data_IF_087000027967
#
_entry.id   IF_087000027967
#
_cell.length_a   1.000
_cell.length_b   1.000
_cell.length_c   1.000
_cell.angle_alpha   90.00
_cell.angle_beta   90.00
_cell.angle_gamma   90.00
#
_symmetry.space_group_name_H-M   'P 1'
#
loop_
_entity.id
_entity.type
_entity.pdbx_description
1 polymer ?
#
# COMPACT_ATOMS: atom_id res chain seq x y z
N UNK A 1 22.41 -6.30 -22.02
CA UNK A 1 20.93 -6.30 -21.89
C UNK A 1 20.51 -6.31 -20.74
N UNK A 2 19.34 -5.85 -20.26
CA UNK A 2 18.62 -5.10 -18.89
C UNK A 2 17.66 -5.77 -18.66
N UNK A 3 17.03 -6.09 -17.08
CA UNK A 3 15.74 -6.36 -17.04
C UNK A 3 15.15 -5.20 -16.47
N UNK A 4 14.45 -4.92 -17.78
CA UNK A 4 13.38 -4.51 -17.37
C UNK A 4 12.10 -5.09 -17.06
N UNK A 5 11.41 -4.37 -15.69
CA UNK A 5 9.96 -4.77 -15.17
C UNK A 5 10.19 -5.89 -14.61
N UNK A 6 11.31 -5.59 -13.51
CA UNK A 6 11.49 -6.75 -12.34
C UNK A 6 9.94 -6.59 -11.40
N UNK A 7 9.27 -7.46 -11.21
CA UNK A 7 8.23 -6.52 -10.32
C UNK A 7 8.40 -6.48 -9.49
N UNK A 8 7.69 -5.60 -8.51
CA UNK A 8 7.95 -5.60 -6.97
C UNK A 8 6.62 -6.33 -6.51
N UNK A 9 7.30 -7.14 -5.05
CA UNK A 9 6.50 -7.73 -4.37
C UNK A 9 6.07 -7.19 -3.26
N UNK A 10 4.66 -6.96 -2.76
CA UNK A 10 4.45 -6.47 -1.11
C UNK A 10 4.22 -6.92 -0.36
N UNK A 11 4.90 -7.46 0.66
CA UNK A 11 4.82 -8.73 1.20
C UNK A 11 4.40 -8.31 2.71
N UNK A 12 3.72 -9.25 3.15
CA UNK A 12 3.29 -9.24 4.67
C UNK A 12 2.65 -8.16 5.13
N UNK A 13 1.48 -7.69 4.19
CA UNK A 13 1.12 -6.36 4.15
C UNK A 13 -0.37 -6.77 5.02
N UNK A 14 -0.51 -5.88 6.30
CA UNK A 14 -1.69 -5.70 7.06
C UNK A 14 -2.23 -4.17 7.73
N UNK A 15 -3.10 -4.18 7.82
CA UNK A 15 -3.88 -2.82 8.35
C UNK A 15 -4.46 -2.93 9.26
N UNK A 16 -3.66 -2.46 10.24
CA UNK A 16 -4.13 -2.49 12.13
C UNK A 16 -5.02 -1.05 12.03
N UNK A 17 -6.26 -0.58 12.64
CA UNK A 17 -7.13 0.47 13.03
C UNK A 17 -7.55 0.38 14.46
N UNK A 18 -7.14 1.46 15.03
CA UNK A 18 -7.68 1.44 16.35
C UNK A 18 -9.02 1.20 16.65
N UNK A 19 -9.53 0.78 17.87
CA UNK A 19 -10.88 0.77 17.97
C UNK A 19 -12.15 1.82 17.64
N UNK A 20 -11.30 2.94 17.68
CA UNK A 20 -12.06 3.70 17.45
C UNK A 20 -12.26 4.14 15.75
N UNK A 21 -11.53 4.00 15.07
CA UNK A 21 -11.14 3.90 13.65
C UNK A 21 -10.68 5.51 13.33
N UNK A 22 -10.27 6.03 14.04
CA UNK A 22 -9.09 7.47 14.17
C UNK A 22 -7.85 7.24 13.76
N UNK A 23 -7.22 5.85 13.29
CA UNK A 23 -5.99 5.80 12.95
C UNK A 23 -5.90 4.45 12.77
N UNK A 24 -5.41 4.30 11.26
CA UNK A 24 -4.73 2.83 10.95
C UNK A 24 -4.14 2.79 10.66
N UNK A 25 -2.69 1.69 10.94
CA UNK A 25 -1.14 1.94 10.69
C UNK A 25 -1.15 0.58 9.61
N UNK A 26 -0.24 0.77 8.60
CA UNK A 26 -0.26 -0.21 7.62
C UNK A 26 1.11 -0.52 7.89
N UNK A 27 1.47 -1.88 7.78
CA UNK A 27 2.96 -2.33 7.74
C UNK A 27 2.86 -3.32 6.66
N UNK A 28 4.19 -2.92 5.24
CA UNK A 28 4.36 -4.43 4.64
C UNK A 28 5.88 -3.71 4.15
N UNK A 29 6.35 -4.92 3.65
CA UNK A 29 7.23 -4.90 2.73
C UNK A 29 7.36 -4.46 1.37
N UNK A 30 8.25 -4.20 0.57
CA UNK A 30 8.73 -3.63 -0.58
C UNK A 30 10.04 -4.30 -1.06
N UNK A 31 9.45 -5.68 -2.13
CA UNK A 31 10.44 -6.49 -2.52
C UNK A 31 10.49 -6.07 -3.77
N UNK A 32 12.12 -5.34 -4.27
CA UNK A 32 12.09 -5.30 -5.98
C UNK A 32 12.80 -5.86 -6.48
N UNK A 33 13.16 -7.03 -5.81
CA UNK A 33 14.02 -8.39 -6.65
C UNK A 33 15.64 -8.11 -6.41
N UNK A 34 16.06 -6.93 -6.05
CA UNK A 34 17.05 -6.50 -5.70
C UNK A 34 17.78 -6.08 -4.05
N UNK A 35 16.56 -5.77 -3.82
CA UNK A 35 16.44 -5.39 -2.40
C UNK A 35 14.98 -5.06 -1.43
N UNK A 36 15.29 -4.85 -0.29
CA UNK A 36 13.69 -5.48 0.57
C UNK A 36 14.14 -4.21 1.65
N UNK A 37 12.83 -3.05 1.82
CA UNK A 37 12.13 -2.03 2.78
C UNK A 37 11.03 -2.61 3.24
N UNK A 38 11.15 -2.45 4.52
CA UNK A 38 9.94 -2.70 5.63
C UNK A 38 9.73 -1.18 5.57
N UNK A 39 8.09 -1.10 5.69
CA UNK A 39 7.53 0.54 5.50
C UNK A 39 6.37 -0.10 7.01
N UNK A 40 6.14 1.06 7.31
CA UNK A 40 5.37 1.80 8.71
C UNK A 40 4.49 2.67 8.32
N UNK A 41 3.13 3.04 7.60
CA UNK A 41 2.56 4.13 7.43
C UNK A 41 0.88 3.64 8.15
N UNK A 42 1.07 5.49 8.32
CA UNK A 42 -0.24 5.63 9.58
C UNK A 42 -1.06 6.10 8.63
N UNK A 43 -2.38 6.18 8.88
CA UNK A 43 -3.73 6.67 8.11
C UNK A 43 -4.56 7.69 9.47
N UNK A 44 -4.42 8.88 9.16
CA UNK A 44 -5.76 9.21 10.34
C UNK A 44 -6.56 10.12 9.54
N UNK A 45 -8.00 9.85 9.86
CA UNK A 45 -9.33 10.03 9.50
C UNK A 45 -9.93 10.08 10.78
N UNK A 46 -11.45 9.77 10.48
CA UNK A 46 -12.54 9.95 10.66
C UNK A 46 -13.49 9.26 9.67
N UNK A 47 -14.17 8.23 9.67
CA UNK A 47 -13.08 6.94 9.75
C UNK A 47 -11.80 7.09 9.13
N UNK A 48 -10.88 6.56 9.82
CA UNK A 48 -9.76 6.18 8.82
C UNK A 48 -9.59 5.09 8.08
N UNK A 49 -10.12 4.08 8.42
CA UNK A 49 -10.21 2.76 7.12
C UNK A 49 -10.92 3.41 5.77
N UNK A 50 -11.46 4.44 5.74
CA UNK A 50 -11.67 4.94 4.37
C UNK A 50 -11.61 6.34 4.54
N UNK A 51 -9.92 6.49 4.88
CA UNK A 51 -9.42 7.75 4.63
C UNK A 51 -8.35 7.44 3.91
N UNK A 52 -8.30 9.05 2.78
CA UNK A 52 -6.83 9.02 2.09
C UNK A 52 -5.52 9.49 2.82
N UNK A 53 -5.01 9.30 2.76
CA UNK A 53 -3.29 9.39 3.38
C UNK A 53 -2.25 9.58 2.66
N UNK A 54 -1.10 10.31 3.06
CA UNK A 54 0.01 10.41 2.86
C UNK A 54 0.25 11.87 2.04
N UNK A 55 1.33 12.39 1.56
CA UNK A 55 2.87 11.03 1.14
C UNK A 55 3.00 10.90 2.52
N UNK A 56 4.25 9.88 2.39
CA UNK A 56 4.70 9.43 4.08
C UNK A 56 6.21 8.91 3.02
N UNK A 57 7.20 9.27 3.68
CA UNK A 57 8.40 8.62 3.51
C UNK A 57 8.76 7.29 3.95
N UNK A 58 9.37 6.23 3.33
CA UNK A 58 9.59 5.06 3.47
C UNK A 58 11.06 4.53 2.85
N UNK A 59 12.26 5.00 3.55
CA UNK A 59 13.41 4.71 2.55
C UNK A 59 13.36 5.76 1.56
N UNK A 60 13.52 4.82 0.34
CA UNK A 60 13.05 5.55 -1.16
C UNK A 60 12.09 5.77 -1.70
N UNK A 61 11.17 5.54 -0.83
CA UNK A 61 9.58 5.29 -1.33
C UNK A 61 9.13 6.20 -0.62
N UNK A 62 7.92 6.70 -1.48
CA UNK A 62 7.08 7.69 -1.18
C UNK A 62 5.50 6.79 -1.18
N UNK A 63 4.81 6.98 0.14
CA UNK A 63 3.43 6.20 -0.04
C UNK A 63 2.28 7.11 -0.52
N UNK A 64 1.37 6.93 -0.88
CA UNK A 64 -0.21 7.55 -0.28
C UNK A 64 -1.25 6.72 -0.96
N UNK A 65 -2.50 7.39 -0.11
CA UNK A 65 -3.17 6.07 -0.29
C UNK A 65 -4.79 6.76 -0.56
N UNK A 66 -5.45 6.23 -1.20
CA UNK A 66 -6.82 6.39 -1.28
C UNK A 66 -8.10 5.43 -1.47
N UNK A 67 -9.12 5.83 -0.72
CA UNK A 67 -10.22 4.86 -0.20
C UNK A 67 -11.18 5.21 -1.24
N UNK A 68 -11.81 3.97 -1.75
CA UNK A 68 -13.10 4.54 -2.65
C UNK A 68 -14.35 3.64 -2.30
N UNK A 69 -15.18 4.06 -2.16
CA UNK A 69 -16.48 3.39 -1.98
C UNK A 69 -17.70 3.30 -3.11
N UNK A 70 -17.12 3.31 -4.33
CA UNK A 70 -17.38 3.54 -5.49
C UNK A 70 -18.83 2.49 -6.24
N UNK A 71 -18.25 1.15 -5.11
CA UNK A 71 -19.09 -0.25 -5.80
C UNK A 71 -19.84 -0.13 -4.48
N UNK A 72 -20.51 0.47 -3.33
CA UNK A 72 -20.82 0.53 -2.59
C UNK A 72 -20.12 0.27 -1.32
N UNK A 73 -20.52 0.36 0.37
CA UNK A 73 -19.75 0.68 1.18
C UNK A 73 -19.25 -0.84 1.89
N UNK A 74 -20.19 -2.00 1.08
CA UNK A 74 -19.61 -3.72 1.23
C UNK A 74 -18.60 -3.50 0.18
N UNK A 75 -18.23 -3.55 -0.44
CA UNK A 75 -17.04 -3.10 -1.84
C UNK A 75 -16.03 -2.17 -1.63
N UNK A 76 -15.46 -1.49 -0.44
CA UNK A 76 -14.50 -0.53 -0.37
C UNK A 76 -13.30 -1.28 -0.63
N UNK A 77 -12.21 -0.01 -0.89
CA UNK A 77 -10.73 -0.94 -1.26
C UNK A 77 -10.14 0.19 -1.20
N UNK A 78 -8.61 -0.05 -1.04
CA UNK A 78 -8.08 0.93 -1.03
C UNK A 78 -7.05 1.01 -2.06
N UNK A 79 -6.46 1.90 -2.49
CA UNK A 79 -5.28 2.31 -3.70
C UNK A 79 -4.01 2.34 -3.20
N UNK A 80 -3.08 1.73 -2.69
CA UNK A 80 -1.54 2.45 -2.40
C UNK A 80 -1.07 3.02 -3.43
N UNK A 81 0.14 3.91 -3.72
CA UNK A 81 0.88 4.60 -4.55
C UNK A 81 2.01 4.59 -4.20
N UNK A 82 2.75 3.48 -4.67
CA UNK A 82 3.96 3.64 -4.19
C UNK A 82 5.26 3.43 -5.10
N UNK A 83 6.05 4.92 -4.86
CA UNK A 83 6.80 5.54 -5.59
C UNK A 83 7.93 5.11 -5.44
N UNK A 84 9.06 4.78 -6.26
CA UNK A 84 10.58 5.01 -6.22
C UNK A 84 10.93 5.99 -6.61
N UNK A 85 11.53 6.66 -5.68
CA UNK A 85 12.29 8.12 -6.04
C UNK A 85 13.51 8.46 -6.74
N UNK A 86 13.75 7.41 -6.60
CA UNK A 86 15.73 7.04 -7.13
C UNK A 86 15.77 6.63 -8.36
N UNK A 87 14.28 5.44 -8.63
CA UNK A 87 14.24 5.18 -10.04
C UNK A 87 13.49 5.85 -10.68
N UNK A 88 12.65 6.58 -9.99
CA UNK A 88 11.28 7.33 -10.91
C UNK A 88 10.30 5.73 -11.46
N UNK A 89 9.95 4.98 -10.25
CA UNK A 89 8.86 3.99 -11.09
C UNK A 89 7.77 4.04 -9.58
N UNK A 90 6.58 3.50 -10.00
CA UNK A 90 5.58 3.58 -9.15
C UNK A 90 4.74 2.27 -9.65
N UNK A 91 4.06 1.44 -8.48
CA UNK A 91 3.19 0.68 -8.40
C UNK A 91 2.21 1.00 -7.53
N UNK A 92 0.62 0.58 -7.87
CA UNK A 92 -0.34 0.99 -7.58
C UNK A 92 -1.14 -0.24 -6.80
N UNK A 93 -0.85 -1.37 -5.16
CA UNK A 93 -1.57 -1.82 -4.93
C UNK A 93 -2.54 -1.64 -4.36
N UNK A 94 -3.54 -2.62 -4.90
CA UNK A 94 -4.63 -2.66 -3.88
C UNK A 94 -5.40 -3.39 -3.22
N UNK A 95 -6.11 -3.03 -2.05
CA UNK A 95 -6.59 -4.23 -1.34
C UNK A 95 -8.17 -4.26 -0.93
N UNK A 96 -9.29 -4.91 -0.71
CA UNK A 96 -10.34 -4.73 -0.49
C UNK A 96 -10.71 -4.94 1.12
N UNK A 97 -11.22 -3.94 1.49
CA UNK A 97 -11.57 -4.06 3.04
C UNK A 97 -11.93 -5.48 3.62
N UNK A 98 -12.07 -5.78 2.91
CA UNK A 98 -12.48 -7.46 3.36
C UNK A 98 -11.47 -8.29 3.32
N UNK A 99 -9.85 -7.94 2.63
CA UNK A 99 -8.82 -8.69 2.84
C UNK A 99 -8.30 -7.97 3.93
N UNK A 100 -8.84 -6.53 4.53
CA UNK A 100 -7.80 -6.09 5.39
C UNK A 100 -8.70 -6.28 6.89
N UNK A 101 -9.76 -6.61 7.19
CA UNK A 101 -10.01 -6.75 8.05
C UNK A 101 -9.56 -7.85 9.21
N UNK A 102 -9.83 -7.09 10.13
CA UNK A 102 -9.46 -7.44 11.79
C UNK A 102 -7.85 -7.67 11.64
N UNK A 103 -6.87 -6.64 10.98
CA UNK A 103 -5.64 -6.42 10.91
C UNK A 103 -4.85 -7.78 10.73
N UNK A 104 -5.56 -8.34 9.75
CA UNK A 104 -4.72 -10.11 9.04
C UNK A 104 -3.44 -9.47 8.09
N UNK A 105 -3.09 -10.51 8.16
CA UNK A 105 -2.06 -10.39 7.08
C UNK A 105 -2.45 -10.51 5.43
N UNK A 106 -2.47 -9.94 4.45
CA UNK A 106 -3.22 -10.59 3.46
C UNK A 106 -1.95 -11.27 2.76
N UNK A 107 -2.96 -12.97 2.26
CA UNK A 107 -2.24 -13.28 2.02
C UNK A 107 -3.20 -14.28 0.12
N UNK A 108 -2.18 -14.66 -0.69
CA UNK A 108 -0.78 -14.50 -0.75
C UNK A 108 -0.10 -12.89 -0.91
N UNK A 109 1.03 -12.83 -0.96
CA UNK A 109 1.52 -11.30 -1.10
C UNK A 109 1.57 -11.37 -2.50
N UNK A 110 1.08 -10.15 -2.83
CA UNK A 110 0.52 -9.32 -4.00
C UNK A 110 1.91 -8.65 -4.87
N UNK A 111 2.46 -8.91 -6.62
CA UNK A 111 3.31 -8.79 -7.25
C UNK A 111 2.77 -7.95 -8.22
N UNK A 112 3.78 -6.52 -8.78
CA UNK A 112 3.32 -5.75 -9.45
C UNK A 112 4.26 -5.46 -10.56
N UNK A 113 4.19 -5.22 -11.53
CA UNK A 113 4.87 -4.51 -12.64
C UNK A 113 4.66 -2.85 -12.21
N UNK A 114 6.57 -2.44 -12.04
CA UNK A 114 6.21 -0.70 -12.03
C UNK A 114 6.35 0.01 -13.28
N UNK A 115 5.72 0.57 -13.30
CA UNK A 115 5.58 1.77 -14.00
C UNK A 115 6.34 3.21 -14.13
N UNK A 116 6.95 3.88 -15.23
CA UNK A 116 8.15 4.57 -15.01
C UNK A 116 7.43 5.73 -14.90
N UNK A 117 7.61 6.78 -14.26
CA UNK A 117 6.62 7.85 -13.92
C UNK A 117 7.06 8.69 -15.03
N UNK A 118 5.95 9.96 -15.50
CA UNK A 118 6.30 11.03 -16.79
C UNK A 118 6.84 11.51 -16.42
#
# INVERSE_FOLDING_TARGET
MMVANTQWTITSLKRVCNTADTECTWTFGIDTGSDSTDCTYVVKGTPASQANGGPAQCGDFTITSGWSGQFGAENGFTTLSVVDESTRQIVWPAYTDKQLAGGKVVTPDQSYTPSVLP
#
